data_IF_671626386360
#
_entry.id   IF_671626386360
#
_cell.length_a   1.000
_cell.length_b   1.000
_cell.length_c   1.000
_cell.angle_alpha   90.00
_cell.angle_beta   90.00
_cell.angle_gamma   90.00
#
_symmetry.space_group_name_H-M   'P 1'
#
loop_
_entity.id
_entity.type
_entity.pdbx_description
1 polymer ?
#
# COMPACT_ATOMS: atom_id res chain seq x y z
N UNK A 1 4.66 13.03 -20.68
CA UNK A 1 5.08 12.33 -21.55
C UNK A 1 6.71 12.43 -21.63
N UNK A 2 7.38 13.59 -20.88
CA UNK A 2 8.68 13.66 -20.18
C UNK A 2 9.21 12.16 -19.41
N UNK A 3 8.21 12.79 -18.36
CA UNK A 3 8.74 11.78 -16.99
C UNK A 3 8.37 10.32 -17.26
N UNK A 4 8.14 9.83 -18.34
CA UNK A 4 8.14 8.47 -19.53
C UNK A 4 9.58 8.21 -20.32
N UNK A 5 9.68 9.40 -20.75
CA UNK A 5 11.00 9.03 -21.26
C UNK A 5 12.41 8.93 -20.57
N UNK A 6 12.45 9.76 -19.49
CA UNK A 6 13.96 9.81 -18.63
C UNK A 6 12.81 9.58 -17.25
N UNK A 7 12.99 8.37 -17.10
CA UNK A 7 12.69 7.67 -15.45
C UNK A 7 13.80 8.01 -14.67
N UNK A 8 14.84 8.19 -14.94
CA UNK A 8 16.32 8.70 -13.70
C UNK A 8 15.77 9.93 -13.27
N UNK A 9 15.73 9.85 -11.57
CA UNK A 9 15.50 10.82 -10.79
C UNK A 9 16.93 11.60 -10.06
N UNK A 10 18.23 11.53 -10.93
CA UNK A 10 19.28 12.53 -10.56
C UNK A 10 18.93 13.81 -10.71
N UNK A 11 18.16 14.02 -11.31
CA UNK A 11 17.64 15.50 -10.77
C UNK A 11 16.81 15.90 -9.90
N UNK A 12 16.28 15.25 -9.03
CA UNK A 12 15.08 15.36 -7.69
C UNK A 12 16.51 15.21 -6.81
N UNK A 13 17.24 14.25 -6.74
CA UNK A 13 18.42 13.51 -6.05
C UNK A 13 19.50 15.15 -6.04
N UNK A 14 19.83 15.30 -7.00
CA UNK A 14 20.84 16.39 -7.18
C UNK A 14 20.75 18.08 -7.31
N UNK A 15 19.23 18.32 -7.32
CA UNK A 15 18.30 19.42 -6.90
C UNK A 15 18.23 19.57 -5.64
N UNK A 16 19.09 18.93 -4.75
CA UNK A 16 18.27 19.36 -3.06
C UNK A 16 16.69 18.69 -2.99
N UNK A 17 16.00 17.77 -3.47
CA UNK A 17 14.89 17.98 -2.93
C UNK A 17 14.62 16.66 -2.33
N UNK A 18 15.88 16.04 -2.43
CA UNK A 18 15.46 14.63 -1.30
C UNK A 18 16.22 15.06 0.20
N UNK A 19 17.54 15.64 0.38
CA UNK A 19 17.70 16.27 1.09
C UNK A 19 16.81 17.03 2.13
N UNK A 20 15.72 18.04 1.44
CA UNK A 20 14.99 18.27 2.14
C UNK A 20 14.05 17.30 2.15
N UNK A 21 13.18 16.15 1.98
CA UNK A 21 12.51 15.37 2.37
C UNK A 21 13.08 14.89 3.52
N UNK A 22 13.93 14.15 3.62
CA UNK A 22 14.73 13.41 4.83
C UNK A 22 14.85 14.84 5.76
N UNK A 23 14.68 15.65 6.23
CA UNK A 23 14.86 16.70 6.80
C UNK A 23 13.81 17.06 7.40
N UNK A 24 12.47 17.11 6.35
CA UNK A 24 11.00 17.34 6.83
C UNK A 24 10.68 16.28 7.36
N UNK A 25 10.97 14.87 7.00
CA UNK A 25 10.51 13.91 7.80
C UNK A 25 10.80 13.38 9.01
N UNK A 26 12.28 14.01 9.24
CA UNK A 26 12.73 13.75 10.44
C UNK A 26 11.98 15.14 11.69
N UNK A 27 11.90 16.53 11.58
CA UNK A 27 11.32 17.45 11.76
C UNK A 27 9.76 16.74 12.05
N UNK A 28 9.37 16.14 10.81
CA UNK A 28 7.93 15.78 11.89
C UNK A 28 8.06 14.66 12.66
N UNK A 29 8.93 13.72 12.52
CA UNK A 29 8.84 12.56 13.27
C UNK A 29 8.83 13.22 14.69
N UNK A 30 9.93 14.12 15.01
CA UNK A 30 10.30 14.57 16.50
C UNK A 30 8.89 15.52 16.89
N UNK A 31 8.82 16.67 16.30
CA UNK A 31 7.51 17.61 16.13
C UNK A 31 6.04 16.36 16.61
N UNK A 32 5.69 15.25 16.28
CA UNK A 32 4.50 14.19 16.41
C UNK A 32 5.11 13.38 18.08
N UNK A 33 6.53 13.22 18.28
CA UNK A 33 6.20 12.74 19.11
C UNK A 33 6.77 11.37 18.60
N UNK A 34 6.97 10.89 17.69
CA UNK A 34 7.04 9.66 17.11
C UNK A 34 8.35 9.21 17.68
N UNK A 35 9.80 9.70 17.54
CA UNK A 35 11.24 9.27 17.67
C UNK A 35 10.68 9.26 19.61
N UNK A 36 10.50 9.91 20.33
CA UNK A 36 10.00 9.34 21.86
C UNK A 36 9.61 8.17 22.00
N UNK A 37 8.53 8.09 21.42
CA UNK A 37 7.88 6.43 20.73
C UNK A 37 8.60 5.25 20.22
N UNK A 38 9.22 5.63 19.36
CA UNK A 38 10.31 4.65 18.78
C UNK A 38 11.45 4.36 20.10
N UNK A 39 12.08 5.08 21.10
CA UNK A 39 12.99 4.60 21.97
C UNK A 39 12.31 4.37 22.80
N UNK A 40 11.34 4.88 23.53
CA UNK A 40 10.09 3.93 24.34
C UNK A 40 9.80 2.29 24.09
N UNK A 41 9.27 2.13 22.64
CA UNK A 41 9.24 0.53 22.49
C UNK A 41 10.35 -0.37 21.83
N UNK A 42 12.04 0.49 21.66
CA UNK A 42 12.88 -0.22 21.22
C UNK A 42 12.43 -0.24 19.93
N UNK A 43 11.52 0.45 19.11
CA UNK A 43 11.36 0.07 17.59
C UNK A 43 12.27 0.64 16.57
N UNK A 44 12.65 0.28 15.73
CA UNK A 44 12.98 0.87 14.54
C UNK A 44 12.99 1.85 13.27
N UNK A 45 12.65 3.43 12.74
CA UNK A 45 12.10 3.44 11.90
C UNK A 45 12.62 3.66 10.38
N UNK A 46 12.49 2.61 9.35
CA UNK A 46 13.01 2.62 8.12
C UNK A 46 12.53 3.23 6.94
N UNK A 47 12.80 4.23 7.01
CA UNK A 47 12.58 5.08 5.28
C UNK A 47 13.03 4.56 4.42
N UNK A 48 11.70 3.69 3.64
CA UNK A 48 12.51 2.70 2.21
C UNK A 48 13.30 3.58 1.12
N UNK A 49 12.20 4.46 0.92
CA UNK A 49 13.05 5.71 -0.05
C UNK A 49 14.93 5.67 0.31
N UNK A 50 15.03 6.87 1.41
CA UNK A 50 16.36 7.43 1.99
C UNK A 50 17.45 5.58 1.53
N UNK A 51 17.24 4.70 2.20
CA UNK A 51 18.13 3.35 2.10
C UNK A 51 18.36 2.95 0.77
N UNK A 52 17.19 2.92 -0.10
CA UNK A 52 17.68 2.37 -1.65
C UNK A 52 18.59 3.61 -2.10
N UNK A 53 18.06 4.69 -2.14
CA UNK A 53 18.49 6.07 -2.74
C UNK A 53 19.77 6.14 -1.95
N UNK A 54 20.49 5.85 -0.72
CA UNK A 54 22.19 6.03 -0.45
C UNK A 54 22.54 4.26 -1.12
N UNK A 55 21.74 3.89 -1.36
CA UNK A 55 22.32 2.36 -2.24
C UNK A 55 22.97 1.32 -1.28
N UNK A 56 22.25 1.47 0.15
CA UNK A 56 21.79 0.54 1.17
C UNK A 56 20.32 -0.23 1.01
N UNK A 57 20.49 -0.77 -0.47
CA UNK A 57 19.55 -1.87 -1.14
C UNK A 57 20.28 -3.43 -0.95
N UNK A 58 19.16 -4.35 -0.70
CA UNK A 58 19.53 -5.91 -1.42
C UNK A 58 20.35 -6.17 -2.41
N UNK A 59 21.17 -7.64 -2.78
CA UNK A 59 21.00 -7.50 -4.04
C UNK A 59 20.45 -8.04 -4.58
N UNK A 60 20.02 -7.74 -6.04
CA UNK A 60 18.98 -7.04 -7.10
C UNK A 60 18.76 -8.79 -7.61
N UNK A 61 20.09 -9.81 -7.55
CA UNK A 61 19.88 -11.21 -8.06
C UNK A 61 19.39 -12.16 -7.30
N UNK A 62 19.82 -11.66 -6.16
CA UNK A 62 19.06 -12.36 -4.70
C UNK A 62 17.46 -12.40 -4.28
N UNK A 63 17.09 -10.88 -4.66
CA UNK A 63 15.42 -10.75 -4.61
C UNK A 63 14.93 -11.14 -5.75
N UNK A 64 15.32 -11.24 -7.03
CA UNK A 64 15.13 -11.50 -8.48
C UNK A 64 14.85 -13.05 -8.00
N UNK A 65 16.03 -13.69 -7.35
CA UNK A 65 15.65 -15.09 -7.80
C UNK A 65 14.65 -15.68 -6.54
N UNK A 66 14.61 -14.83 -5.15
CA UNK A 66 13.42 -15.32 -4.51
C UNK A 66 12.21 -15.24 -4.87
N UNK A 67 11.58 -14.26 -5.34
CA UNK A 67 10.62 -13.29 -6.59
C UNK A 67 10.04 -14.88 -7.51
N UNK A 68 10.89 -15.45 -8.37
CA UNK A 68 10.72 -15.72 -9.75
C UNK A 68 10.87 -17.50 -9.13
N UNK A 69 11.45 -17.78 -7.79
CA UNK A 69 11.10 -19.30 -7.37
C UNK A 69 9.52 -19.22 -6.84
N UNK A 70 8.98 -18.42 -6.75
CA UNK A 70 7.20 -18.59 -6.06
C UNK A 70 6.69 -18.08 -6.91
N UNK A 71 6.88 -16.89 -7.59
CA UNK A 71 5.75 -16.19 -8.79
C UNK A 71 6.57 -16.08 -10.49
N UNK A 72 5.73 -15.73 -10.80
CA UNK A 72 5.89 -15.20 -12.34
C UNK A 72 7.21 -13.91 -11.91
N UNK A 73 7.89 -13.38 -13.10
CA UNK A 73 8.94 -12.52 -12.75
C UNK A 73 7.57 -11.20 -12.56
N UNK A 74 7.91 -10.06 -12.04
CA UNK A 74 7.13 -9.04 -12.22
C UNK A 74 7.39 -8.24 -13.80
N UNK A 75 6.63 -7.29 -14.29
CA UNK A 75 6.82 -6.86 -15.03
C UNK A 75 7.83 -5.69 -15.32
N UNK A 76 7.89 -4.99 -13.87
CA UNK A 76 9.17 -4.14 -14.34
C UNK A 76 10.62 -4.42 -13.28
N UNK A 77 11.32 -5.09 -13.93
CA UNK A 77 12.29 -5.71 -13.61
C UNK A 77 13.12 -4.68 -12.13
N UNK A 78 13.19 -3.35 -12.39
CA UNK A 78 13.57 -2.28 -11.34
C UNK A 78 13.17 -2.88 -9.90
N UNK A 79 11.82 -3.11 -10.06
CA UNK A 79 11.34 -3.40 -8.54
C UNK A 79 11.76 -4.75 -7.66
N UNK A 80 13.17 -5.03 -8.57
CA UNK A 80 14.07 -6.10 -7.25
C UNK A 80 14.95 -5.27 -6.87
N UNK A 81 15.33 -3.93 -7.54
CA UNK A 81 16.33 -3.28 -6.55
C UNK A 81 15.59 -2.48 -5.41
N UNK A 82 14.54 -2.77 -5.26
CA UNK A 82 13.43 -1.61 -4.05
C UNK A 82 13.52 -2.36 -2.89
N UNK A 83 14.25 -3.14 -2.05
CA UNK A 83 14.48 -3.68 -1.15
C UNK A 83 15.62 -2.66 0.45
N UNK A 84 15.32 -2.58 0.45
CA UNK A 84 16.32 -2.19 1.52
C UNK A 84 17.33 -3.06 2.26
N UNK A 85 18.39 -2.84 2.85
CA UNK A 85 19.51 -4.51 3.15
C UNK A 85 18.97 -4.55 4.56
N UNK A 86 18.18 -3.36 5.47
CA UNK A 86 17.52 -3.71 6.60
C UNK A 86 16.61 -4.52 6.51
N UNK A 87 15.92 -4.37 5.64
CA UNK A 87 14.36 -5.45 5.59
C UNK A 87 14.74 -6.33 4.99
N UNK A 88 15.77 -6.79 4.13
CA UNK A 88 16.40 -8.17 3.45
C UNK A 88 17.39 -9.14 4.46
N UNK A 89 17.26 -8.49 5.37
CA UNK A 89 17.94 -9.35 6.23
C UNK A 89 16.92 -9.63 7.64
N UNK A 90 16.06 -9.27 7.29
CA UNK A 90 14.70 -9.66 8.13
C UNK A 90 14.01 -10.46 7.87
N UNK A 91 14.61 -11.12 6.60
CA UNK A 91 13.45 -11.90 5.35
C UNK A 91 13.08 -13.40 6.18
N UNK A 92 11.77 -13.85 6.34
CA UNK A 92 11.25 -15.02 6.70
C UNK A 92 10.50 -14.09 7.92
N UNK A 93 10.42 -13.08 8.65
CA UNK A 93 9.91 -12.18 9.50
C UNK A 93 8.41 -12.24 9.55
N UNK A 94 7.46 -12.06 9.88
CA UNK A 94 6.09 -10.86 9.97
C UNK A 94 6.49 -9.67 8.97
N UNK A 95 5.46 -9.33 8.59
CA UNK A 95 5.59 -8.01 7.55
C UNK A 95 4.40 -7.54 7.76
N UNK A 96 4.21 -6.40 8.24
CA UNK A 96 2.38 -6.21 8.28
C UNK A 96 2.12 -5.18 7.52
N UNK A 97 1.20 -5.35 6.66
CA UNK A 97 0.87 -4.18 5.82
C UNK A 97 -0.35 -3.12 6.73
N UNK A 98 0.38 -2.41 7.48
CA UNK A 98 -1.18 -1.84 7.87
C UNK A 98 -1.53 -0.19 7.35
N UNK A 99 -2.93 -0.99 6.72
CA UNK A 99 -3.93 0.18 5.94
C UNK A 99 -4.71 1.15 6.87
N UNK A 100 -4.65 2.14 6.38
CA UNK A 100 -5.64 2.97 6.77
C UNK A 100 -6.79 3.43 6.30
N UNK A 101 -7.86 3.05 6.46
CA UNK A 101 -9.07 3.46 5.43
C UNK A 101 -9.32 5.47 5.23
N UNK A 102 -8.67 5.72 3.72
CA UNK A 102 -9.00 6.94 3.80
C UNK A 102 -10.21 7.19 2.54
N UNK A 103 -10.20 8.41 1.76
CA UNK A 103 -11.46 8.60 0.97
C UNK A 103 -11.37 8.14 -0.61
N UNK A 104 -10.06 7.48 -0.28
CA UNK A 104 -10.04 6.94 -1.62
C UNK A 104 -9.55 5.34 -1.25
N UNK A 105 -10.17 4.70 -0.44
CA UNK A 105 -10.03 3.38 0.45
C UNK A 105 -8.89 2.63 -0.68
N UNK A 106 -7.87 2.95 -0.24
CA UNK A 106 -6.77 1.97 0.08
C UNK A 106 -6.57 0.77 1.29
N UNK A 107 -6.71 0.03 0.64
CA UNK A 107 -6.33 -1.96 1.40
C UNK A 107 -4.90 -2.05 1.45
N UNK A 108 -5.30 -3.31 2.08
CA UNK A 108 -4.01 -4.09 2.03
C UNK A 108 -2.70 -3.98 0.92
N UNK A 109 -2.91 -4.64 -0.16
CA UNK A 109 -2.49 -4.61 -1.47
C UNK A 109 -1.73 -3.19 -1.69
N UNK A 110 -2.93 -2.66 -1.92
CA UNK A 110 -2.10 -0.77 -2.22
C UNK A 110 -1.21 -0.28 -1.36
N UNK A 111 -1.25 -0.55 -0.39
CA UNK A 111 -0.69 -0.03 0.81
C UNK A 111 0.86 -0.31 0.56
N UNK A 112 1.01 -1.47 -0.27
CA UNK A 112 1.97 -1.99 -0.33
C UNK A 112 2.83 -1.12 -1.43
N UNK A 113 2.13 -0.51 -2.05
CA UNK A 113 2.62 0.30 -3.75
C UNK A 113 3.45 1.21 -2.91
N UNK A 114 3.45 1.81 -1.55
CA UNK A 114 4.57 2.66 -0.93
C UNK A 114 5.59 2.31 -0.57
N UNK A 115 6.12 0.96 -0.94
CA UNK A 115 7.20 0.79 -0.94
C UNK A 115 8.04 0.84 -2.20
N UNK A 116 7.63 1.05 -3.29
CA UNK A 116 7.77 1.55 -4.86
C UNK A 116 8.81 2.57 -4.40
N UNK A 117 10.29 2.58 -4.01
CA UNK A 117 10.65 4.15 -3.24
C UNK A 117 11.02 5.24 -4.12
N UNK A 118 10.40 5.45 -5.27
CA UNK A 118 10.55 6.07 -6.47
C UNK A 118 9.80 7.35 -6.19
N UNK A 119 10.48 9.01 -6.27
CA UNK A 119 9.26 9.57 -5.68
C UNK A 119 8.02 10.04 -6.63
N UNK A 120 8.30 9.73 -7.67
CA UNK A 120 7.51 10.15 -8.83
C UNK A 120 6.46 9.11 -8.90
N UNK A 121 5.19 8.91 -8.47
CA UNK A 121 4.13 7.98 -8.65
C UNK A 121 3.73 7.58 -9.78
N UNK A 122 3.71 9.02 -11.04
CA UNK A 122 3.50 8.85 -12.18
C UNK A 122 3.56 7.83 -13.52
N UNK A 123 4.66 7.46 -13.00
CA UNK A 123 5.50 6.43 -13.76
C UNK A 123 4.94 5.33 -13.34
N UNK A 124 4.80 4.84 -12.39
CA UNK A 124 4.15 3.82 -12.13
C UNK A 124 2.80 3.65 -12.01
N UNK A 125 1.38 4.35 -12.26
CA UNK A 125 0.84 4.22 -12.90
C UNK A 125 0.62 4.55 -13.88
N UNK A 126 1.30 4.94 -14.92
CA UNK A 126 1.23 5.11 -16.60
C UNK A 126 0.38 5.39 -16.94
N UNK A 127 0.54 5.84 -18.22
CA UNK A 127 -0.37 6.53 -18.91
C UNK A 127 -1.98 6.46 -18.98
N UNK A 128 -2.68 7.10 -18.21
CA UNK A 128 -4.36 6.42 -17.75
C UNK A 128 -4.57 5.70 -16.66
N UNK A 129 -3.52 5.53 -16.11
CA UNK A 129 -3.53 4.03 -14.48
C UNK A 129 -3.24 3.29 -15.19
N UNK A 130 -2.93 2.70 -16.54
CA UNK A 130 -2.59 1.53 -17.50
C UNK A 130 -1.59 -0.04 -16.62
N UNK A 131 -0.55 1.48 -15.95
CA UNK A 131 0.48 0.55 -14.98
C UNK A 131 0.43 0.18 -13.28
N UNK A 132 -0.70 0.75 -13.24
CA UNK A 132 -0.49 0.68 -11.33
C UNK A 132 -1.03 -0.67 -10.95
N UNK A 133 -1.98 -1.14 -11.83
CA UNK A 133 -2.31 -2.50 -10.73
C UNK A 133 -1.20 -3.49 -11.01
N UNK A 134 -0.53 -3.62 -12.23
CA UNK A 134 0.80 -4.51 -12.28
C UNK A 134 1.97 -3.84 -11.44
N UNK A 135 2.42 -3.00 -11.09
CA UNK A 135 2.89 -1.95 -10.39
C UNK A 135 2.95 -2.22 -8.59
N UNK A 136 1.44 -2.57 -8.46
CA UNK A 136 0.90 -3.05 -7.10
C UNK A 136 0.84 -4.22 -6.98
N UNK A 137 0.77 -5.22 -7.83
CA UNK A 137 0.87 -6.82 -7.66
C UNK A 137 2.44 -7.06 -7.90
N UNK A 138 3.48 -6.21 -8.47
CA UNK A 138 4.90 -6.07 -8.24
C UNK A 138 6.01 -6.21 -7.78
N UNK A 139 5.25 -5.09 -6.87
CA UNK A 139 5.76 -4.63 -5.53
C UNK A 139 5.48 -5.94 -4.07
N UNK A 140 4.01 -6.18 -4.13
CA UNK A 140 3.53 -7.11 -3.74
C UNK A 140 4.36 -8.74 -3.29
N UNK A 141 4.72 -9.04 -4.79
CA UNK A 141 5.50 -10.69 -5.21
C UNK A 141 7.20 -9.84 -4.43
N UNK A 142 7.55 -8.95 -4.71
CA UNK A 142 8.90 -8.33 -4.00
C UNK A 142 8.69 -8.74 -2.29
N UNK A 143 8.01 -8.24 -1.67
CA UNK A 143 8.04 -8.84 -0.31
C UNK A 143 7.00 -9.54 0.35
N UNK A 144 5.87 -10.58 -0.41
CA UNK A 144 5.88 -11.68 -0.04
C UNK A 144 7.02 -12.80 -0.69
N UNK A 145 7.57 -12.88 -0.98
CA UNK A 145 8.79 -13.86 -1.32
C UNK A 145 9.80 -13.74 -0.49
N UNK A 146 9.96 -12.79 0.35
CA UNK A 146 10.92 -12.42 1.12
C UNK A 146 10.45 -12.34 2.67
N UNK A 147 8.65 -12.46 2.90
CA UNK A 147 8.58 -12.08 4.21
C UNK A 147 7.07 -12.96 4.67
N UNK A 148 6.54 -13.42 5.77
CA UNK A 148 5.23 -13.61 6.23
C UNK A 148 4.31 -12.42 6.34
N UNK A 149 3.79 -12.05 5.18
CA UNK A 149 2.60 -10.72 4.90
C UNK A 149 1.61 -11.09 5.65
N UNK A 150 1.12 -9.87 6.33
CA UNK A 150 -0.26 -9.80 6.77
C UNK A 150 -1.30 -9.07 6.58
N UNK A 151 -1.99 -8.73 6.43
CA UNK A 151 -2.69 -7.50 6.31
C UNK A 151 -3.30 -6.75 7.54
N UNK A 152 -3.31 -5.51 7.95
CA UNK A 152 -4.29 -4.86 8.49
C UNK A 152 -4.92 -3.58 8.20
N UNK A 153 -6.28 -3.82 7.82
CA UNK A 153 -7.08 -2.11 7.43
C UNK A 153 -7.88 -1.55 8.78
N UNK A 154 -7.79 -0.39 9.07
CA UNK A 154 -8.26 0.25 10.16
C UNK A 154 -9.13 1.57 9.61
N UNK A 155 -10.11 1.73 10.66
CA UNK A 155 -10.20 2.96 10.93
C UNK A 155 -10.73 3.10 12.13
N UNK A 156 -10.47 3.74 12.68
CA UNK A 156 -10.73 3.17 14.35
C UNK A 156 -11.60 4.48 15.09
N UNK A 157 -11.60 6.20 14.71
CA UNK A 157 -11.97 7.14 15.40
C UNK A 157 -13.55 7.14 14.50
N UNK A 158 -13.37 7.46 13.34
CA UNK A 158 -14.05 8.18 12.03
C UNK A 158 -13.71 7.71 10.68
N UNK A 159 -14.97 7.50 10.13
CA UNK A 159 -14.86 6.75 8.73
C UNK A 159 -15.80 7.82 7.46
N UNK A 160 -14.92 7.70 6.85
CA UNK A 160 -15.82 8.85 5.55
C UNK A 160 -16.71 7.96 4.96
N UNK A 161 -17.67 8.63 4.98
CA UNK A 161 -18.73 7.82 3.99
C UNK A 161 -19.77 8.66 3.05
N UNK A 162 -20.01 7.85 1.81
CA UNK A 162 -20.03 9.22 0.51
C UNK A 162 -21.63 9.38 1.07
N UNK A 163 -21.71 10.36 0.65
CA UNK A 163 -23.17 11.38 1.00
C UNK A 163 -23.09 12.33 -0.08
N UNK A 164 -24.15 12.27 -1.07
CA UNK A 164 -24.22 13.16 -1.85
C UNK A 164 -24.82 14.76 -1.20
N UNK A 165 -25.21 15.03 -0.38
CA UNK A 165 -25.23 16.04 0.40
C UNK A 165 -24.24 15.93 1.51
N UNK A 166 -23.19 15.39 1.41
CA UNK A 166 -22.12 15.36 2.31
C UNK A 166 -21.64 16.90 3.17
N UNK A 167 -20.88 17.42 4.29
CA UNK A 167 -20.08 18.45 4.58
C UNK A 167 -18.93 18.63 3.80
N UNK A 168 -18.00 17.63 3.93
CA UNK A 168 -16.88 17.41 2.67
C UNK A 168 -16.90 16.92 1.22
N UNK A 169 -15.74 17.54 0.30
CA UNK A 169 -15.80 17.11 -0.37
C UNK A 169 -14.00 16.67 -1.09
N UNK A 170 -14.27 15.39 -1.57
CA UNK A 170 -12.96 14.24 -1.14
C UNK A 170 -13.05 14.38 -3.19
N UNK A 171 -11.58 14.32 -3.22
CA UNK A 171 -10.99 14.27 -5.05
C UNK A 171 -11.59 12.87 -5.57
N UNK A 172 -11.89 11.87 -4.92
CA UNK A 172 -12.44 10.30 -5.65
C UNK A 172 -13.47 10.20 -5.01
N UNK A 173 -14.09 10.11 -4.12
CA UNK A 173 -15.09 9.76 -3.57
C UNK A 173 -16.23 10.82 -3.27
N UNK A 174 -16.10 11.92 -3.77
CA UNK A 174 -17.42 13.34 -4.34
C UNK A 174 -17.64 13.67 -2.57
N UNK A 175 -19.17 14.16 -2.37
CA UNK A 175 -19.48 14.43 -0.93
C UNK A 175 -19.40 13.69 -0.01
N UNK A 176 -18.75 13.79 0.87
CA UNK A 176 -18.71 12.74 2.11
C UNK A 176 -19.17 13.16 3.50
N UNK A 177 -19.49 12.80 4.49
CA UNK A 177 -19.59 13.01 6.06
C UNK A 177 -18.45 12.26 6.59
N UNK A 178 -18.19 12.71 7.73
CA UNK A 178 -17.27 11.58 8.53
C UNK A 178 -18.14 11.05 10.11
N UNK A 179 -18.36 9.87 10.16
CA UNK A 179 -19.19 9.19 11.07
C UNK A 179 -18.10 9.03 11.65
N UNK A 180 -18.44 9.54 13.30
CA UNK A 180 -17.70 9.38 14.59
C UNK A 180 -18.01 8.22 14.68
N UNK A 181 -17.21 7.17 16.05
CA UNK A 181 -17.76 5.94 16.21
C UNK A 181 -17.94 4.57 15.17
N UNK A 182 -17.59 5.13 14.04
CA UNK A 182 -18.17 3.83 13.12
C UNK A 182 -16.36 3.13 13.12
N UNK A 183 -15.99 3.12 14.04
CA UNK A 183 -14.64 2.17 14.07
C UNK A 183 -14.67 1.05 13.20
N UNK A 184 -13.55 0.80 12.57
CA UNK A 184 -13.44 -0.98 12.27
C UNK A 184 -11.86 -1.24 11.90
N UNK A 185 -11.77 -2.95 12.41
CA UNK A 185 -10.38 -3.46 12.13
C UNK A 185 -10.55 -4.60 10.91
N UNK A 186 -10.38 -4.76 9.67
CA UNK A 186 -9.81 -5.99 9.11
C UNK A 186 -8.53 -6.66 8.95
N UNK A 187 -8.04 -7.84 9.27
CA UNK A 187 -7.06 -8.29 9.69
C UNK A 187 -7.10 -10.14 9.05
N UNK A 188 -6.00 -10.29 8.49
CA UNK A 188 -5.37 -11.55 7.97
C UNK A 188 -4.40 -11.84 7.17
N UNK A 189 -3.85 -13.33 6.73
CA UNK A 189 -2.40 -13.63 6.44
C UNK A 189 -2.83 -13.40 4.61
N UNK A 190 -3.79 -13.60 4.17
CA UNK A 190 -3.97 -12.83 2.58
C UNK A 190 -4.74 -11.75 2.58
N UNK A 191 -3.82 -11.16 2.24
CA UNK A 191 -4.28 -9.47 1.78
C UNK A 191 -5.07 -9.61 0.71
N UNK A 192 -4.95 -10.74 -0.46
CA UNK A 192 -6.41 -10.82 -1.38
C UNK A 192 -7.48 -11.17 -0.23
N UNK A 193 -7.58 -11.96 0.41
CA UNK A 193 -8.89 -12.20 1.05
C UNK A 193 -9.56 -11.06 1.90
N UNK A 194 -8.47 -10.29 2.08
CA UNK A 194 -9.07 -9.31 3.05
C UNK A 194 -9.59 -7.93 2.18
N UNK A 195 -8.62 -7.99 1.48
CA UNK A 195 -9.01 -6.75 0.32
C UNK A 195 -10.51 -6.75 -0.42
N UNK A 196 -10.71 -7.98 -0.91
CA UNK A 196 -11.72 -8.86 -1.52
C UNK A 196 -12.94 -8.88 -0.34
N UNK A 197 -12.76 -8.88 0.56
CA UNK A 197 -13.78 -8.59 1.79
C UNK A 197 -14.22 -7.37 2.01
N UNK A 198 -13.27 -6.20 2.12
CA UNK A 198 -13.56 -5.11 2.51
C UNK A 198 -14.39 -4.69 0.81
N UNK A 199 -13.72 -4.89 -0.51
CA UNK A 199 -14.39 -4.39 -1.41
C UNK A 199 -15.92 -5.00 -1.21
N UNK A 200 -16.04 -6.44 -1.54
CA UNK A 200 -17.49 -7.00 -0.83
C UNK A 200 -18.73 -5.90 -0.25
N UNK A 201 -17.93 -5.71 0.91
CA UNK A 201 -18.72 -4.78 1.74
C UNK A 201 -18.91 -3.34 1.44
N UNK A 202 -18.04 -2.77 1.00
CA UNK A 202 -18.62 -1.68 0.14
C UNK A 202 -18.34 -1.46 -0.98
N UNK A 203 -19.32 -2.74 -2.26
CA UNK A 203 -19.66 -2.40 -3.35
C UNK A 203 -20.73 -1.35 -3.85
N UNK A 204 -20.40 -0.52 -4.57
CA UNK A 204 -21.48 0.32 -5.08
C UNK A 204 -21.14 1.45 -3.74
N UNK A 205 -20.33 1.66 -3.42
CA UNK A 205 -20.43 2.57 -2.52
C UNK A 205 -19.25 3.84 -2.34
N UNK A 206 -17.83 2.99 -2.80
CA UNK A 206 -16.94 3.54 -2.73
C UNK A 206 -16.42 3.96 -4.25
N UNK A 207 -17.47 4.31 -5.46
CA UNK A 207 -17.31 5.20 -6.87
C UNK A 207 -15.84 4.63 -7.19
N UNK A 208 -15.20 5.67 -7.91
CA UNK A 208 -13.76 5.65 -8.44
C UNK A 208 -12.60 4.59 -7.42
N UNK A 209 -12.71 4.10 -6.47
CA UNK A 209 -12.18 3.85 -5.46
C UNK A 209 -12.36 2.18 -5.84
N UNK A 210 -13.33 1.87 -5.86
CA UNK A 210 -13.55 0.37 -6.60
C UNK A 210 -12.55 -0.12 -7.54
N UNK A 211 -12.55 0.41 -8.80
CA UNK A 211 -11.67 0.54 -10.01
C UNK A 211 -10.81 -0.02 -9.88
N UNK A 212 -9.59 1.04 -8.81
CA UNK A 212 -8.21 1.41 -8.73
C UNK A 212 -8.23 0.18 -7.41
N UNK A 213 -8.96 -0.73 -7.05
CA UNK A 213 -8.84 -1.84 -6.12
C UNK A 213 -8.80 -3.58 -6.94
N UNK A 214 -10.21 -3.49 -7.44
CA UNK A 214 -10.49 -4.26 -8.14
C UNK A 214 -9.12 -5.25 -8.77
N UNK A 215 -8.71 -4.45 -9.92
CA UNK A 215 -7.85 -4.86 -10.97
C UNK A 215 -6.36 -5.28 -10.04
N UNK A 216 -5.94 -4.72 -9.23
CA UNK A 216 -4.76 -5.27 -8.24
C UNK A 216 -5.35 -7.04 -7.70
N UNK A 217 -6.69 -6.61 -7.12
CA UNK A 217 -7.00 -8.01 -6.51
C UNK A 217 -7.04 -9.11 -7.00
N UNK A 218 -7.88 -8.88 -8.55
CA UNK A 218 -7.65 -9.91 -9.74
C UNK A 218 -6.42 -10.19 -10.59
N UNK A 219 -5.69 -9.33 -10.28
CA UNK A 219 -4.18 -9.61 -10.71
C UNK A 219 -3.70 -10.40 -9.64
N UNK A 220 -3.71 -10.04 -8.22
CA UNK A 220 -2.81 -10.82 -7.70
C UNK A 220 -3.08 -12.30 -7.58
N UNK A 221 -4.37 -13.18 -7.12
CA UNK A 221 -5.17 -13.86 -7.75
C UNK A 221 -3.93 -15.02 -8.78
N UNK A 222 -4.53 -14.00 -9.39
CA UNK A 222 -3.60 -14.89 -10.95
C UNK A 222 -2.38 -15.25 -10.77
N UNK A 223 -1.71 -14.35 -10.00
CA UNK A 223 -0.37 -14.45 -10.01
C UNK A 223 -0.10 -15.32 -8.54
N UNK A 224 -1.29 -15.77 -7.95
CA UNK A 224 -1.18 -16.94 -6.55
C UNK A 224 -0.62 -16.29 -5.39
N UNK A 225 -0.49 -14.76 -5.12
CA UNK A 225 -0.12 -14.29 -4.46
C UNK A 225 -1.18 -14.60 -2.91
N UNK A 226 -2.34 -14.34 -3.05
CA UNK A 226 -3.60 -15.07 -2.39
C UNK A 226 -4.85 -15.32 -3.07
N UNK A 227 -5.65 -15.65 -2.50
CA UNK A 227 -7.60 -16.22 -3.22
C UNK A 227 -8.53 -14.72 -2.07
N UNK A 228 -9.74 -15.16 -2.98
CA UNK A 228 -10.67 -14.18 -2.29
C UNK A 228 -11.59 -15.64 -1.63
N UNK A 229 -11.95 -14.87 -0.74
CA UNK A 229 -12.82 -15.87 0.40
C UNK A 229 -14.29 -15.57 0.75
N UNK A 230 -15.20 -16.11 -1.03
CA UNK A 230 -16.61 -16.00 -0.73
C UNK A 230 -17.21 -16.46 0.56
N UNK A 231 -17.03 -17.59 1.06
CA UNK A 231 -17.85 -18.20 2.67
C UNK A 231 -17.45 -16.85 3.61
N UNK A 232 -16.47 -16.50 3.55
CA UNK A 232 -15.82 -15.47 4.57
C UNK A 232 -16.86 -13.80 4.60
N UNK A 233 -16.94 -13.43 2.95
CA UNK A 233 -17.51 -12.32 2.69
C UNK A 233 -19.18 -13.08 2.53
N UNK A 234 -19.69 -13.95 2.78
CA UNK A 234 -20.77 -14.32 3.13
C UNK A 234 -21.14 -13.96 4.57
N UNK A 235 -20.55 -14.46 4.94
CA UNK A 235 -20.23 -14.49 6.48
C UNK A 235 -20.41 -13.25 7.19
N UNK A 236 -18.99 -12.45 6.68
CA UNK A 236 -19.26 -10.77 6.99
C UNK A 236 -20.29 -10.04 6.75
N UNK A 237 -21.03 -10.19 5.30
CA UNK A 237 -22.59 -9.86 4.96
C UNK A 237 -23.41 -9.67 6.31
N UNK A 238 -23.70 -10.96 6.48
CA UNK A 238 -24.23 -11.62 7.68
C UNK A 238 -24.39 -11.17 9.17
N UNK A 239 -23.02 -10.99 9.49
CA UNK A 239 -22.71 -10.34 10.83
C UNK A 239 -22.79 -8.92 11.05
N UNK A 240 -22.37 -7.69 9.72
CA UNK A 240 -21.80 -6.77 9.74
C UNK A 240 -22.63 -5.59 9.54
N UNK A 241 -23.90 -6.59 8.71
CA UNK A 241 -25.32 -6.06 8.25
C UNK A 241 -25.38 -4.62 7.40
N UNK A 242 -25.91 -4.24 7.91
CA UNK A 242 -26.33 -2.77 7.44
C UNK A 242 -24.55 -1.71 7.87
N UNK A 243 -23.75 -2.05 8.49
CA UNK A 243 -22.76 -1.15 9.13
C UNK A 243 -22.14 -0.32 7.91
N UNK A 244 -22.10 -0.62 6.42
CA UNK A 244 -21.54 0.23 5.81
C UNK A 244 -22.53 0.41 4.88
N UNK A 245 -23.82 0.80 5.22
CA UNK A 245 -25.13 1.46 4.69
C UNK A 245 -25.28 2.81 5.56
N UNK A 246 -24.82 4.31 5.00
CA UNK A 246 -25.40 5.02 5.62
C UNK A 246 -26.68 5.35 5.76
#
# INVERSE_FOLDING_TARGET
KWLYDEPDWGWFRDGGHWEQIVREDEAFLDEQGFTDLFEEFSVEYVNTTDEVWRGRHADVAEVKGAVESRFTPVQFERLYGMVPQRLFDLRGSTFISLARLKQYATFTLKNMFGLIVDPMRSWWHGPGNDRIAQSIVGINKVYHSLFNVYGVTTSLHGTAVPNPNGEHMGEYMGRYDVVEGFGFVACGRDLVSIDSLLMGLTEGKIGVAERVNREPIRLAEEDGIGTSDGPALDEARAKVGGWFKP
#
